data_IF_473172064300
#
_entry.id   IF_473172064300
#
_cell.length_a   1.000
_cell.length_b   1.000
_cell.length_c   1.000
_cell.angle_alpha   90.00
_cell.angle_beta   90.00
_cell.angle_gamma   90.00
#
_symmetry.space_group_name_H-M   'P 1'
#
loop_
_entity.id
_entity.type
_entity.pdbx_description
1 polymer ?
#
# COMPACT_ATOMS: atom_id res chain seq x y z
N UNK A 1 -9.17 0.29 22.06
CA UNK A 1 -7.74 0.81 22.30
C UNK A 1 -7.43 2.21 22.86
N UNK A 2 -6.93 2.45 23.82
CA UNK A 2 -7.04 3.43 24.74
C UNK A 2 -6.51 4.13 23.77
N UNK A 3 -7.04 5.56 23.74
CA UNK A 3 -6.31 6.94 23.08
C UNK A 3 -5.25 6.77 24.28
N UNK A 4 -3.88 7.35 23.78
CA UNK A 4 -3.00 7.93 25.05
C UNK A 4 -3.57 9.14 25.20
N UNK A 5 -3.52 9.84 26.17
CA UNK A 5 -4.08 11.64 26.35
C UNK A 5 -3.30 12.10 25.98
N UNK A 6 -1.97 11.69 26.41
CA UNK A 6 -0.56 12.57 26.06
C UNK A 6 -0.41 12.32 24.76
N UNK A 7 0.28 13.74 24.09
CA UNK A 7 0.66 13.72 22.98
C UNK A 7 1.86 13.14 22.88
N UNK A 8 2.00 12.25 21.06
CA UNK A 8 3.28 11.86 20.56
C UNK A 8 3.47 12.59 19.25
N UNK A 9 4.85 13.00 19.24
CA UNK A 9 4.83 13.72 17.43
C UNK A 9 5.04 12.32 16.49
N UNK A 10 5.43 11.20 16.76
CA UNK A 10 5.25 10.34 16.14
C UNK A 10 3.17 9.84 15.64
N UNK A 11 3.07 10.70 14.51
CA UNK A 11 1.51 10.58 14.28
C UNK A 11 1.46 10.61 12.68
N UNK A 12 1.50 9.45 11.84
CA UNK A 12 0.85 9.05 10.64
C UNK A 12 0.09 9.78 9.83
N UNK A 13 -0.45 10.32 9.14
CA UNK A 13 -1.10 10.70 7.98
C UNK A 13 -1.67 9.98 6.90
N UNK A 14 -2.58 9.67 7.35
CA UNK A 14 -3.32 8.70 6.11
C UNK A 14 -3.56 9.29 4.90
N UNK A 15 -3.44 9.41 3.64
CA UNK A 15 -3.71 10.17 2.51
C UNK A 15 -5.31 10.32 2.19
N UNK A 16 -5.61 11.34 2.06
CA UNK A 16 -7.07 11.51 1.64
C UNK A 16 -7.94 11.19 3.30
N UNK A 17 -7.48 11.33 4.26
CA UNK A 17 -7.74 10.88 5.50
C UNK A 17 -7.92 11.52 6.46
N UNK A 18 -9.35 12.63 5.73
CA UNK A 18 -9.33 13.74 6.87
C UNK A 18 -9.65 13.58 8.81
N UNK A 19 -8.78 14.03 9.15
CA UNK A 19 -9.00 13.50 10.68
C UNK A 19 -8.54 14.85 11.51
N UNK A 20 -9.34 15.16 13.02
CA UNK A 20 -9.42 15.71 13.79
C UNK A 20 -8.89 14.82 15.34
N UNK A 21 -7.63 15.27 16.15
CA UNK A 21 -7.22 14.64 17.02
C UNK A 21 -7.13 15.67 18.30
N UNK A 22 -7.02 15.52 19.25
CA UNK A 22 -6.94 15.97 20.45
C UNK A 22 -5.91 15.58 21.63
N UNK A 23 -4.75 16.18 21.81
CA UNK A 23 -4.34 15.26 23.39
C UNK A 23 -3.64 16.29 24.24
N UNK A 24 -3.32 16.16 25.15
CA UNK A 24 -2.26 16.46 26.27
C UNK A 24 -0.69 16.76 26.22
N UNK A 25 -0.43 17.90 26.44
CA UNK A 25 0.98 17.86 27.20
C UNK A 25 1.12 18.48 28.68
N UNK A 26 1.97 17.88 29.35
CA UNK A 26 2.28 18.53 30.69
C UNK A 26 4.23 18.33 30.99
N UNK A 27 3.76 19.64 30.86
CA UNK A 27 5.09 20.39 31.25
C UNK A 27 5.40 20.81 33.10
N UNK A 28 7.37 20.01 33.33
CA UNK A 28 7.47 20.33 34.89
C UNK A 28 8.06 21.41 35.05
N UNK A 29 8.89 22.33 34.03
CA UNK A 29 9.38 23.04 34.03
C UNK A 29 9.12 24.32 33.05
N UNK A 30 8.40 24.90 32.69
CA UNK A 30 7.81 25.60 31.66
C UNK A 30 8.25 27.09 30.81
N UNK A 31 8.52 27.43 32.19
CA UNK A 31 10.11 28.60 32.24
C UNK A 31 10.81 28.41 31.57
N UNK A 32 12.05 26.72 31.67
CA UNK A 32 13.20 26.86 31.36
C UNK A 32 12.38 26.10 29.74
N UNK A 33 11.51 25.74 29.26
CA UNK A 33 11.49 25.10 28.07
C UNK A 33 10.44 25.71 26.71
N UNK A 34 9.64 26.82 27.16
CA UNK A 34 8.43 27.62 26.74
C UNK A 34 9.35 28.21 25.45
N UNK A 35 10.57 28.73 25.08
CA UNK A 35 11.32 29.23 23.51
C UNK A 35 11.74 28.47 23.12
N UNK A 36 12.00 27.01 23.62
CA UNK A 36 12.99 25.85 23.38
C UNK A 36 12.61 24.57 22.62
N UNK A 37 11.30 24.44 23.11
CA UNK A 37 10.51 23.41 22.83
C UNK A 37 9.75 23.29 21.59
N UNK A 38 10.07 22.57 20.86
CA UNK A 38 9.66 22.43 19.50
C UNK A 38 8.04 22.62 19.16
N UNK A 39 7.32 21.70 20.43
CA UNK A 39 5.68 21.78 20.33
C UNK A 39 5.26 22.71 21.08
N UNK A 40 6.02 23.94 21.72
CA UNK A 40 5.08 25.04 22.08
C UNK A 40 5.19 25.85 20.51
N UNK A 41 6.32 25.48 19.67
CA UNK A 41 6.74 26.79 18.55
C UNK A 41 6.21 26.82 16.92
N UNK A 42 5.31 27.59 16.48
CA UNK A 42 4.68 27.18 15.63
C UNK A 42 5.44 26.85 14.67
N UNK A 43 6.86 27.24 14.03
CA UNK A 43 7.97 27.40 13.18
C UNK A 43 8.16 25.66 13.09
N UNK A 44 7.88 25.19 13.90
CA UNK A 44 8.28 23.58 13.88
C UNK A 44 7.18 22.80 12.88
N UNK A 45 6.66 23.02 13.11
CA UNK A 45 5.37 22.58 12.51
C UNK A 45 5.34 22.96 10.63
N UNK A 46 5.68 23.30 10.48
CA UNK A 46 6.12 23.87 8.68
C UNK A 46 7.57 24.47 8.25
N UNK A 47 8.91 24.44 8.97
CA UNK A 47 10.01 24.40 8.68
C UNK A 47 10.75 23.58 8.39
N UNK A 48 11.67 23.86 7.36
CA UNK A 48 12.90 22.57 6.79
C UNK A 48 12.38 20.78 6.84
N UNK A 49 10.82 20.82 6.47
CA UNK A 49 10.41 19.95 5.40
C UNK A 49 9.41 20.49 4.76
N UNK A 50 9.10 19.08 4.27
CA UNK A 50 7.77 19.31 3.04
C UNK A 50 7.60 18.13 2.54
N UNK A 51 6.33 17.80 1.84
CA UNK A 51 5.69 16.98 1.61
C UNK A 51 5.69 15.97 0.20
N UNK A 52 6.12 14.61 0.21
CA UNK A 52 6.35 14.47 -1.45
C UNK A 52 4.83 14.52 -2.31
N UNK A 53 5.21 15.27 -3.36
CA UNK A 53 4.37 14.89 -4.95
C UNK A 53 4.59 13.73 -5.51
N UNK A 54 3.64 13.10 -5.79
CA UNK A 54 3.07 11.83 -6.60
C UNK A 54 4.35 12.63 -8.25
N UNK A 55 5.47 11.94 -8.28
CA UNK A 55 5.69 11.83 -9.75
C UNK A 55 4.76 11.56 -11.25
N UNK A 56 4.49 12.60 -12.05
CA UNK A 56 3.87 12.35 -13.02
C UNK A 56 4.42 11.79 -14.28
N UNK A 57 5.83 11.61 -14.31
CA UNK A 57 6.92 11.20 -15.51
C UNK A 57 8.26 10.61 -14.31
N UNK A 58 8.05 8.92 -14.98
CA UNK A 58 9.39 8.52 -14.24
C UNK A 58 10.42 8.57 -14.80
N UNK A 59 10.48 9.73 -15.95
CA UNK A 59 11.90 10.43 -16.31
C UNK A 59 12.52 11.15 -15.70
N UNK A 60 12.01 11.62 -13.99
CA UNK A 60 12.86 12.85 -13.26
C UNK A 60 12.68 12.25 -12.07
N UNK A 61 13.95 11.87 -12.07
CA UNK A 61 14.68 11.61 -10.91
C UNK A 61 14.61 12.17 -9.45
N UNK A 62 14.00 13.69 -9.68
CA UNK A 62 13.84 14.68 -8.91
C UNK A 62 12.79 15.01 -7.74
N UNK A 63 12.80 14.29 -6.34
CA UNK A 63 11.75 14.27 -5.58
C UNK A 63 10.92 15.87 -5.92
N UNK A 64 9.84 15.90 -6.55
CA UNK A 64 8.44 16.89 -6.30
C UNK A 64 8.17 17.25 -4.91
N UNK A 65 8.74 18.51 -4.23
CA UNK A 65 8.68 18.61 -2.93
C UNK A 65 7.91 19.51 -2.90
N UNK A 66 6.20 19.56 -2.28
CA UNK A 66 5.38 20.56 -1.52
C UNK A 66 6.06 21.27 -0.37
N UNK A 67 6.34 22.21 -0.40
CA UNK A 67 6.45 23.16 0.85
C UNK A 67 5.19 23.14 1.57
N UNK A 68 5.18 23.59 2.82
CA UNK A 68 3.80 23.81 3.64
C UNK A 68 4.47 24.72 3.90
N UNK A 69 2.97 25.77 3.52
CA UNK A 69 2.91 27.42 3.63
C UNK A 69 2.24 27.46 4.38
N UNK A 70 2.97 28.30 6.00
CA UNK A 70 1.34 28.90 6.67
C UNK A 70 0.90 29.96 6.32
N UNK A 71 -0.47 30.19 6.78
CA UNK A 71 -1.37 30.79 6.40
C UNK A 71 -0.87 32.29 6.64
N UNK A 72 -0.95 32.15 7.92
CA UNK A 72 -0.18 33.46 8.63
C UNK A 72 1.24 33.39 9.32
N UNK A 73 2.13 34.23 9.20
CA UNK A 73 3.11 33.97 10.40
C UNK A 73 2.96 34.40 11.88
N UNK A 74 3.26 32.88 12.01
CA UNK A 74 2.84 33.08 13.91
C UNK A 74 3.73 33.95 14.67
N UNK A 75 3.43 34.50 15.62
CA UNK A 75 4.60 35.07 16.59
C UNK A 75 5.04 33.93 16.97
N UNK A 76 6.62 33.85 17.73
CA UNK A 76 7.24 32.87 18.08
C UNK A 76 6.87 32.78 19.95
N UNK A 77 7.00 31.93 20.25
CA UNK A 77 6.86 31.72 22.22
C UNK A 77 7.74 33.02 22.46
N UNK A 78 7.45 33.14 23.85
CA UNK A 78 8.27 34.03 24.66
C UNK A 78 8.06 34.00 26.08
N UNK A 79 8.80 33.87 27.41
CA UNK A 79 8.61 33.82 28.39
C UNK A 79 8.18 35.33 28.93
N UNK A 80 7.47 35.98 29.86
CA UNK A 80 7.03 36.91 30.24
C UNK A 80 6.21 36.66 31.84
N UNK A 81 7.47 36.97 32.68
CA UNK A 81 6.96 36.78 34.18
C UNK A 81 6.93 35.17 34.20
N UNK A 82 5.83 34.57 34.78
CA UNK A 82 5.92 33.20 34.73
C UNK A 82 4.16 32.61 33.93
N UNK A 83 4.36 33.32 32.55
CA UNK A 83 3.58 32.90 31.44
C UNK A 83 4.19 33.12 30.27
N UNK A 84 4.12 31.89 29.73
CA UNK A 84 4.38 31.38 28.22
C UNK A 84 3.26 32.11 27.02
N UNK A 85 3.99 33.63 26.42
CA UNK A 85 3.01 33.69 25.36
C UNK A 85 3.30 32.74 24.25
N UNK A 86 2.35 32.60 23.42
CA UNK A 86 1.91 32.71 22.15
C UNK A 86 2.36 31.30 22.02
N UNK A 87 1.99 30.15 22.66
CA UNK A 87 1.99 29.06 22.43
C UNK A 87 1.37 28.12 21.54
N UNK A 88 1.51 26.96 20.59
CA UNK A 88 0.38 26.43 19.44
C UNK A 88 -0.30 25.64 20.62
N UNK A 89 -1.69 26.07 20.51
CA UNK A 89 -3.18 25.13 21.00
C UNK A 89 -3.65 24.17 20.10
N UNK A 90 -3.57 24.98 18.43
CA UNK A 90 -4.32 23.72 17.24
C UNK A 90 -3.21 24.23 16.06
N UNK A 91 -3.24 23.34 15.42
CA UNK A 91 -2.94 22.98 14.49
C UNK A 91 -3.48 22.46 13.27
N UNK A 92 -4.02 23.33 12.19
CA UNK A 92 -4.64 22.93 11.28
C UNK A 92 -3.96 23.11 9.63
N UNK A 93 -3.83 21.60 9.49
CA UNK A 93 -3.39 21.44 7.99
C UNK A 93 -4.30 21.05 6.96
N UNK A 94 -4.41 22.13 5.58
CA UNK A 94 -5.21 22.45 4.56
C UNK A 94 -4.53 21.58 3.86
N UNK A 95 -4.84 20.60 2.92
CA UNK A 95 -4.03 19.76 1.71
C UNK A 95 -4.81 20.05 0.79
N UNK A 96 -4.20 20.44 -0.26
CA UNK A 96 -5.05 20.87 -1.66
C UNK A 96 -4.69 19.73 -2.28
N UNK A 97 -4.97 18.62 -3.33
CA UNK A 97 -5.09 17.81 -3.41
C UNK A 97 -5.62 17.37 -5.18
N UNK A 98 -5.12 16.80 -6.27
CA UNK A 98 -5.81 16.51 -7.54
C UNK A 98 -5.35 15.16 -7.75
N UNK A 99 -7.00 14.12 -8.31
CA UNK A 99 -6.96 13.07 -7.96
C UNK A 99 -5.50 12.24 -9.42
N UNK A 100 -5.32 13.04 -10.35
CA UNK A 100 -4.27 12.92 -11.38
C UNK A 100 -2.81 13.66 -10.70
N UNK A 101 -2.86 14.50 -10.01
CA UNK A 101 -1.20 14.98 -9.86
C UNK A 101 -0.93 14.82 -8.36
N UNK A 102 -1.88 14.16 -7.55
CA UNK A 102 -1.85 14.36 -6.19
C UNK A 102 -1.43 15.32 -5.30
N UNK A 103 -0.92 15.46 -4.16
CA UNK A 103 -0.39 16.96 -3.80
C UNK A 103 -0.05 18.11 -4.33
N UNK A 104 -0.90 19.28 -4.76
CA UNK A 104 -0.64 19.96 -5.08
C UNK A 104 0.30 21.41 -4.20
N UNK A 105 -0.81 21.37 -2.98
CA UNK A 105 -0.36 22.44 -2.17
C UNK A 105 -0.92 22.31 -0.50
N UNK A 106 0.20 22.28 0.06
CA UNK A 106 -0.41 22.36 1.37
C UNK A 106 0.21 23.45 2.69
N UNK A 107 -1.49 23.91 3.11
CA UNK A 107 -1.00 25.40 4.04
C UNK A 107 -1.30 24.55 5.59
N UNK A 108 -1.12 25.51 6.75
CA UNK A 108 -1.57 25.62 8.05
C UNK A 108 -1.38 26.88 8.26
N UNK A 109 -2.78 26.43 9.75
CA UNK A 109 -2.92 27.13 10.53
C UNK A 109 -2.95 27.53 11.53
N UNK A 110 -2.75 27.76 12.55
CA UNK A 110 -2.10 28.14 13.93
C UNK A 110 -3.43 28.63 14.70
N UNK A 111 -3.57 28.13 16.27
CA UNK A 111 -4.09 29.26 16.96
C UNK A 111 -3.34 28.81 18.21
N UNK A 112 -2.98 30.24 18.92
CA UNK A 112 -1.78 30.67 19.74
C UNK A 112 -2.57 30.57 20.98
N UNK A 113 -2.18 30.12 21.97
CA UNK A 113 -2.62 30.48 23.93
C UNK A 113 -1.70 30.76 24.44
N UNK A 114 -2.23 31.42 25.92
CA UNK A 114 -0.84 31.56 26.92
C UNK A 114 -0.95 30.88 27.76
N UNK A 115 0.12 30.53 28.57
CA UNK A 115 -0.20 29.45 29.73
C UNK A 115 0.44 29.77 30.67
N UNK A 116 0.55 29.74 32.16
CA UNK A 116 1.09 30.05 33.12
C UNK A 116 1.81 28.56 34.16
N UNK A 117 2.83 28.79 34.19
CA UNK A 117 4.22 27.76 34.21
C UNK A 117 4.70 27.30 35.76
N UNK A 118 3.81 27.60 36.55
CA UNK A 118 4.54 27.28 37.73
C UNK A 118 2.94 26.85 38.73
N UNK A 119 3.18 25.29 39.59
CA UNK A 119 4.13 24.72 39.67
C UNK A 119 3.90 23.17 38.27
N UNK A 120 3.19 23.19 37.78
CA UNK A 120 2.63 22.44 36.55
C UNK A 120 2.08 23.20 35.77
N UNK A 121 2.35 22.69 34.69
CA UNK A 121 1.20 23.36 33.30
C UNK A 121 0.93 22.36 32.17
N UNK A 122 -0.45 22.83 31.95
CA UNK A 122 -1.07 21.02 31.36
C UNK A 122 -1.70 22.23 29.98
N UNK A 123 -1.16 22.06 28.71
CA UNK A 123 -1.71 22.36 27.37
C UNK A 123 -2.85 20.95 26.77
N UNK A 124 -3.44 21.62 26.53
CA UNK A 124 -4.64 20.68 25.48
C UNK A 124 -4.18 21.00 23.90
N UNK A 125 -3.38 20.44 22.90
CA UNK A 125 -3.44 20.84 21.91
C UNK A 125 -4.35 19.89 20.86
N UNK A 126 -4.62 20.66 19.98
CA UNK A 126 -5.49 20.07 18.75
C UNK A 126 -4.61 19.62 17.08
N UNK A 127 -5.11 18.68 16.71
CA UNK A 127 -4.20 18.98 15.74
C UNK A 127 -5.57 18.53 14.63
N UNK A 128 -5.63 18.61 13.19
CA UNK A 128 -6.38 18.94 11.99
C UNK A 128 -6.06 18.46 10.92
N UNK A 129 -6.34 17.54 10.12
CA UNK A 129 -5.85 17.65 9.10
C UNK A 129 -6.59 17.34 7.64
N UNK A 130 -6.99 18.16 6.95
CA UNK A 130 -8.43 18.02 6.25
C UNK A 130 -7.50 18.37 4.39
N UNK A 131 -8.17 17.21 3.88
CA UNK A 131 -8.12 17.10 2.50
C UNK A 131 -9.34 17.63 1.72
N UNK A 132 -9.15 18.41 0.83
CA UNK A 132 -9.91 19.03 -0.25
C UNK A 132 -9.53 19.14 -2.06
N UNK A 133 -10.06 19.22 -2.64
CA UNK A 133 -10.15 19.89 -4.17
C UNK A 133 -10.80 20.54 -4.71
N UNK A 134 -10.09 21.65 -5.56
CA UNK A 134 -11.03 23.01 -6.10
C UNK A 134 -12.09 22.23 -7.83
N UNK A 135 -11.84 20.70 -8.18
CA UNK A 135 -12.50 20.48 -8.98
C UNK A 135 -12.91 18.89 -8.45
N UNK A 136 -14.30 19.07 -8.26
CA UNK A 136 -15.05 17.31 -8.21
C UNK A 136 -14.63 16.51 -9.39
N UNK A 137 -14.30 17.12 -10.41
CA UNK A 137 -14.27 16.18 -11.79
C UNK A 137 -13.67 14.81 -11.70
N UNK A 138 -14.58 13.94 -11.61
CA UNK A 138 -14.50 12.19 -11.67
C UNK A 138 -13.68 11.94 -10.81
N UNK A 139 -13.87 11.67 -9.99
CA UNK A 139 -13.33 10.81 -8.74
C UNK A 139 -13.38 9.00 -9.14
N UNK A 140 -12.83 8.87 -10.65
CA UNK A 140 -12.59 7.35 -11.08
C UNK A 140 -12.47 6.78 -9.59
N UNK A 141 -13.34 6.15 -9.21
CA UNK A 141 -12.92 5.07 -8.12
C UNK A 141 -11.48 4.26 -8.62
N UNK A 142 -10.43 4.39 -7.85
CA UNK A 142 -9.44 3.82 -8.38
C UNK A 142 -9.20 2.35 -7.72
N UNK A 143 -8.19 1.27 -8.00
CA UNK A 143 -8.31 -0.08 -7.28
C UNK A 143 -7.08 0.09 -6.56
N UNK A 144 -6.78 1.21 -6.25
CA UNK A 144 -5.15 1.59 -6.21
C UNK A 144 -4.54 2.47 -6.45
N UNK A 145 -3.73 3.12 -5.61
CA UNK A 145 -2.48 4.46 -5.83
C UNK A 145 -1.10 3.63 -5.36
N UNK A 146 -0.43 3.56 -5.86
CA UNK A 146 -0.15 2.38 -6.83
C UNK A 146 -0.75 1.05 -7.13
N UNK A 147 -0.37 0.56 -6.10
CA UNK A 147 -0.99 -1.15 -5.67
C UNK A 147 -2.14 -1.15 -5.43
N UNK A 148 -2.93 -1.80 -5.93
CA UNK A 148 -4.24 -3.12 -5.11
C UNK A 148 -4.90 -2.75 -3.78
N UNK A 149 -5.66 -2.12 -3.84
CA UNK A 149 -6.17 -2.65 -2.16
C UNK A 149 -7.09 -3.44 -2.13
N UNK A 150 -7.37 -4.50 -1.43
CA UNK A 150 -7.99 -5.60 -1.25
C UNK A 150 -9.46 -5.31 -1.20
N UNK A 151 -10.65 -5.72 -1.47
CA UNK A 151 -11.65 -5.67 -1.88
C UNK A 151 -12.21 -4.82 -2.78
N UNK A 152 -11.30 -4.04 -3.28
CA UNK A 152 -10.92 -3.00 -4.49
C UNK A 152 -11.37 -3.68 -5.97
N UNK A 153 -11.79 -3.30 -7.18
CA UNK A 153 -12.40 -4.40 -8.52
C UNK A 153 -11.64 -4.12 -8.74
N UNK A 154 -10.77 -5.93 -9.66
CA UNK A 154 -9.91 -5.62 -10.75
C UNK A 154 -10.46 -4.28 -12.11
N UNK A 155 -8.97 -3.87 -12.43
CA UNK A 155 -9.10 -3.01 -13.48
C UNK A 155 -8.98 -3.76 -14.43
N UNK A 156 -9.52 -4.03 -15.94
CA UNK A 156 -9.41 -3.86 -17.21
C UNK A 156 -9.32 -2.73 -18.51
N UNK A 157 -8.61 -3.42 -19.50
CA UNK A 157 -8.78 -2.08 -20.73
C UNK A 157 -9.58 -3.25 -21.74
N UNK A 158 -10.46 -2.45 -21.93
CA UNK A 158 -11.25 -2.83 -23.29
C UNK A 158 -11.56 -1.81 -24.43
N UNK A 159 -10.95 -2.35 -25.77
CA UNK A 159 -10.91 -0.78 -26.67
C UNK A 159 -10.42 0.26 -25.86
N UNK A 160 -9.61 0.37 -25.62
CA UNK A 160 -8.74 1.69 -24.53
C UNK A 160 -9.93 2.50 -23.66
N UNK A 161 -10.82 1.88 -23.74
CA UNK A 161 -11.75 2.26 -22.16
C UNK A 161 -11.16 1.71 -21.07
N UNK A 162 -11.52 1.44 -20.09
CA UNK A 162 -10.88 1.45 -18.91
C UNK A 162 -12.04 0.81 -18.31
N UNK A 163 -12.22 -0.84 -17.77
CA UNK A 163 -13.50 -1.22 -17.35
C UNK A 163 -13.05 -2.23 -16.42
N UNK A 164 -14.39 -2.90 -15.35
CA UNK A 164 -13.84 -3.97 -14.56
C UNK A 164 -14.25 -5.31 -15.11
N UNK A 165 -13.37 -6.30 -14.58
CA UNK A 165 -13.41 -7.21 -14.99
C UNK A 165 -14.50 -8.29 -13.82
N UNK A 166 -15.58 -8.85 -14.92
CA UNK A 166 -16.89 -9.33 -14.14
C UNK A 166 -16.98 -10.37 -14.42
N UNK A 167 -17.98 -11.48 -13.76
CA UNK A 167 -18.34 -12.85 -13.79
C UNK A 167 -19.60 -13.36 -13.61
N UNK A 168 -20.37 -13.96 -14.30
CA UNK A 168 -21.65 -14.34 -13.97
C UNK A 168 -22.10 -14.25 -12.81
N UNK A 169 -23.94 -13.88 -12.75
CA UNK A 169 -24.00 -13.70 -10.91
C UNK A 169 -25.60 -14.17 -11.24
N UNK A 170 -26.57 -14.84 -10.67
CA UNK A 170 -27.77 -15.83 -10.32
C UNK A 170 -28.28 -14.54 -9.70
N UNK A 171 -29.59 -15.00 -10.36
CA UNK A 171 -30.57 -14.42 -10.05
C UNK A 171 -31.25 -14.75 -8.87
N UNK A 172 -32.60 -14.49 -8.61
CA UNK A 172 -33.14 -15.07 -7.00
C UNK A 172 -33.77 -16.17 -7.66
N UNK A 173 -34.20 -16.63 -9.04
CA UNK A 173 -34.89 -17.98 -9.77
C UNK A 173 -33.89 -18.93 -9.91
N UNK A 174 -32.45 -18.26 -9.95
CA UNK A 174 -31.41 -19.23 -9.88
C UNK A 174 -30.64 -19.25 -11.60
N UNK A 175 -31.29 -18.58 -12.47
CA UNK A 175 -31.18 -17.95 -13.87
C UNK A 175 -29.91 -16.90 -13.95
N UNK A 176 -28.97 -17.18 -14.96
CA UNK A 176 -28.00 -16.60 -15.56
C UNK A 176 -28.33 -15.02 -15.61
N UNK A 177 -27.57 -14.32 -14.75
CA UNK A 177 -28.24 -12.80 -14.96
C UNK A 177 -27.83 -11.44 -15.87
N UNK A 178 -28.34 -10.89 -16.41
CA UNK A 178 -27.35 -9.42 -17.23
C UNK A 178 -26.43 -8.55 -16.17
N UNK A 179 -26.66 -8.62 -15.00
CA UNK A 179 -26.25 -7.96 -14.19
C UNK A 179 -24.98 -8.82 -13.83
N UNK A 180 -23.69 -8.54 -13.73
CA UNK A 180 -22.38 -8.74 -13.43
C UNK A 180 -21.82 -8.49 -11.66
N UNK A 181 -21.10 -9.98 -11.44
CA UNK A 181 -20.40 -9.41 -10.18
C UNK A 181 -19.03 -8.64 -11.03
N UNK A 182 -18.56 -7.79 -9.94
CA UNK A 182 -17.24 -7.27 -10.32
C UNK A 182 -16.02 -8.09 -9.30
N UNK A 183 -15.14 -8.62 -10.10
CA UNK A 183 -14.14 -9.45 -9.49
C UNK A 183 -13.14 -8.63 -8.33
N UNK A 184 -13.44 -8.61 -6.74
CA UNK A 184 -12.93 -7.86 -6.04
C UNK A 184 -11.33 -8.67 -5.77
N UNK A 185 -10.47 -7.57 -5.80
CA UNK A 185 -9.08 -8.09 -5.64
C UNK A 185 -8.73 -9.55 -4.10
N UNK A 186 -8.21 -9.62 -4.06
CA UNK A 186 -7.58 -11.21 -3.24
C UNK A 186 -9.06 -11.41 -2.51
N UNK A 187 -10.28 -11.65 -3.27
CA UNK A 187 -11.07 -11.82 -2.81
C UNK A 187 -11.92 -13.34 -3.93
N UNK A 188 -11.35 -14.58 -3.37
CA UNK A 188 -11.04 -15.56 -4.55
C UNK A 188 -13.15 -15.95 -4.33
N UNK A 189 -13.59 -16.39 -5.52
CA UNK A 189 -14.36 -16.84 -5.31
C UNK A 189 -15.64 -18.12 -6.32
N UNK A 190 -16.22 -18.24 -6.19
CA UNK A 190 -17.30 -19.49 -6.78
C UNK A 190 -19.16 -18.72 -7.33
N UNK A 191 -19.00 -18.56 -8.61
CA UNK A 191 -20.53 -18.39 -8.90
C UNK A 191 -20.87 -19.42 -9.86
N UNK A 192 -22.89 -19.52 -9.88
CA UNK A 192 -22.94 -20.45 -10.59
C UNK A 192 -24.07 -20.14 -11.28
N UNK A 193 -24.66 -20.03 -12.20
CA UNK A 193 -26.17 -20.01 -12.72
C UNK A 193 -26.81 -21.00 -13.98
N UNK A 194 -27.87 -20.73 -13.84
CA UNK A 194 -28.70 -21.61 -15.05
C UNK A 194 -28.90 -21.11 -16.23
N UNK A 195 -28.21 -21.00 -17.19
CA UNK A 195 -28.43 -20.46 -18.48
C UNK A 195 -29.35 -20.92 -19.44
N UNK A 196 -30.15 -20.02 -20.30
CA UNK A 196 -31.31 -20.78 -20.84
C UNK A 196 -30.39 -20.80 -22.15
N UNK A 197 -30.80 -21.98 -22.85
CA UNK A 197 -30.42 -22.80 -24.06
C UNK A 197 -31.38 -22.66 -24.68
N UNK A 198 -32.53 -23.72 -24.08
CA UNK A 198 -33.91 -23.91 -24.81
C UNK A 198 -33.48 -24.59 -26.59
N UNK A 199 -32.62 -25.31 -26.66
CA UNK A 199 -32.20 -25.82 -28.29
C UNK A 199 -32.23 -27.21 -28.02
N UNK A 200 -32.45 -27.51 -29.46
CA UNK A 200 -32.01 -29.22 -29.73
C UNK A 200 -30.40 -29.14 -30.29
N UNK A 201 -29.89 -29.80 -29.50
CA UNK A 201 -28.45 -29.72 -30.06
C UNK A 201 -28.40 -30.12 -31.78
N UNK A 202 -27.95 -29.95 -32.55
CA UNK A 202 -27.43 -30.41 -34.09
C UNK A 202 -26.59 -29.81 -34.38
N UNK A 203 -26.14 -30.32 -35.51
CA UNK A 203 -24.24 -29.84 -35.80
C UNK A 203 -24.09 -28.51 -35.93
N UNK A 204 -25.46 -27.99 -36.57
CA UNK A 204 -25.52 -26.50 -37.34
C UNK A 204 -25.52 -25.44 -36.11
N UNK A 205 -25.99 -25.98 -34.69
CA UNK A 205 -26.64 -25.23 -33.91
C UNK A 205 -25.43 -25.16 -32.70
N UNK A 206 -24.32 -26.41 -32.69
CA UNK A 206 -23.80 -26.33 -31.44
C UNK A 206 -22.67 -25.06 -31.70
N UNK A 207 -21.73 -24.92 -33.34
CA UNK A 207 -21.61 -23.60 -33.03
C UNK A 207 -21.98 -22.20 -31.93
N UNK A 208 -22.99 -22.12 -32.68
CA UNK A 208 -23.80 -20.88 -32.14
C UNK A 208 -24.23 -20.96 -30.88
N UNK A 209 -24.33 -22.41 -30.43
CA UNK A 209 -24.44 -22.34 -28.70
C UNK A 209 -23.44 -22.33 -28.37
N UNK A 210 -22.34 -22.27 -28.07
CA UNK A 210 -20.99 -22.69 -28.04
C UNK A 210 -20.30 -21.32 -27.86
N UNK A 211 -20.28 -20.44 -29.05
CA UNK A 211 -20.53 -19.10 -29.02
C UNK A 211 -21.32 -18.64 -28.26
N UNK A 212 -22.61 -18.38 -27.53
CA UNK A 212 -23.45 -17.81 -26.80
C UNK A 212 -23.16 -17.88 -25.46
N UNK A 213 -22.60 -19.25 -24.78
CA UNK A 213 -21.97 -19.55 -23.77
C UNK A 213 -20.69 -18.80 -23.66
N UNK A 214 -19.85 -18.78 -24.42
CA UNK A 214 -18.62 -18.10 -24.32
C UNK A 214 -19.22 -16.47 -24.18
N UNK A 215 -19.55 -15.76 -24.81
CA UNK A 215 -20.30 -14.74 -24.31
C UNK A 215 -20.87 -14.31 -23.29
N UNK A 216 -21.35 -15.56 -22.73
CA UNK A 216 -22.22 -15.25 -21.69
C UNK A 216 -21.00 -15.35 -20.47
N UNK A 217 -20.15 -15.95 -20.57
CA UNK A 217 -18.77 -16.00 -19.75
C UNK A 217 -18.35 -14.34 -19.45
N UNK A 218 -18.06 -14.14 -20.84
CA UNK A 218 -17.41 -13.10 -21.16
C UNK A 218 -17.97 -12.07 -20.48
N UNK A 219 -19.05 -11.74 -21.13
CA UNK A 219 -20.23 -10.45 -20.82
C UNK A 219 -19.83 -9.61 -21.98
N UNK A 220 -20.27 -8.46 -21.67
CA UNK A 220 -20.47 -7.45 -23.13
C UNK A 220 -19.09 -6.35 -22.92
N UNK A 221 -18.17 -6.87 -22.09
CA UNK A 221 -16.56 -6.02 -22.09
C UNK A 221 -15.74 -7.25 -21.46
N UNK A 222 -15.42 -8.19 -23.36
CA UNK A 222 -14.21 -9.22 -23.01
C UNK A 222 -12.87 -8.35 -22.58
N UNK A 223 -12.10 -8.77 -21.72
CA UNK A 223 -11.00 -7.67 -21.15
C UNK A 223 -10.08 -8.30 -22.00
N UNK A 224 -9.08 -7.93 -22.86
CA UNK A 224 -8.25 -7.77 -23.36
C UNK A 224 -6.71 -7.43 -22.59
N UNK A 225 -6.98 -7.07 -21.63
CA UNK A 225 -5.46 -6.65 -20.89
C UNK A 225 -5.99 -6.32 -19.47
N UNK A 226 -5.13 -6.78 -18.11
CA UNK A 226 -5.85 -6.84 -17.46
C UNK A 226 -4.48 -5.54 -16.55
N UNK A 227 -5.19 -4.75 -15.54
CA UNK A 227 -4.33 -3.83 -15.13
C UNK A 227 -3.30 -4.27 -14.34
N UNK A 228 -1.80 -3.87 -14.12
CA UNK A 228 -0.46 -4.34 -13.46
C UNK A 228 -0.94 -3.63 -11.74
N UNK A 229 -1.63 -2.20 -11.84
CA UNK A 229 -1.52 -1.46 -10.66
C UNK A 229 -3.13 -1.09 -10.40
N UNK A 230 -3.61 -0.68 -9.19
CA UNK A 230 -4.84 -0.12 -8.86
C UNK A 230 -4.94 1.31 -9.60
N UNK A 231 -3.97 2.08 -9.92
CA UNK A 231 -4.25 3.49 -11.08
C UNK A 231 -4.04 3.04 -12.10
N UNK A 232 -3.87 2.17 -12.78
CA UNK A 232 -3.36 2.52 -14.79
C UNK A 232 -3.73 3.14 -15.18
N UNK A 233 -2.74 3.91 -16.37
CA UNK A 233 -3.73 4.25 -17.24
C UNK A 233 -3.29 4.18 -18.53
N UNK A 234 -5.03 4.39 -19.13
CA UNK A 234 -5.16 3.63 -20.74
C UNK A 234 -4.01 3.73 -21.52
N UNK A 235 -3.11 4.99 -21.19
CA UNK A 235 -2.81 5.83 -22.19
C UNK A 235 -1.13 5.32 -22.37
N UNK A 236 -0.90 4.42 -21.32
CA UNK A 236 0.40 3.72 -20.98
C UNK A 236 0.73 2.13 -21.15
N UNK A 237 0.86 1.02 -21.97
CA UNK A 237 1.25 0.03 -22.61
C UNK A 237 1.58 -0.66 -21.59
N UNK A 238 2.57 0.00 -20.87
CA UNK A 238 3.79 -0.92 -19.73
C UNK A 238 2.25 -1.08 -18.96
N UNK A 239 1.28 -0.64 -18.44
CA UNK A 239 0.38 -0.46 -17.41
C UNK A 239 -0.32 -1.99 -17.63
N UNK A 240 0.17 -2.93 -18.22
CA UNK A 240 -1.31 -3.68 -19.15
C UNK A 240 -0.50 -4.58 -18.98
N UNK A 241 -1.01 -6.07 -18.20
CA UNK A 241 -0.62 -7.25 -18.45
C UNK A 241 -1.96 -7.93 -19.95
N UNK A 242 -1.15 -8.87 -20.38
CA UNK A 242 -2.20 -10.20 -21.73
C UNK A 242 -2.69 -11.06 -20.37
N UNK A 243 -4.25 -11.11 -20.62
CA UNK A 243 -5.19 -12.10 -20.18
C UNK A 243 -4.68 -13.28 -21.28
N UNK A 244 -4.48 -14.47 -20.49
CA UNK A 244 -4.20 -15.64 -21.15
C UNK A 244 -5.40 -16.50 -21.34
N UNK A 245 -6.42 -16.95 -22.55
CA UNK A 245 -7.08 -17.52 -22.76
C UNK A 245 -6.77 -19.18 -23.39
N UNK A 246 -7.83 -20.01 -22.60
CA UNK A 246 -7.56 -21.25 -23.53
C UNK A 246 -8.63 -21.55 -23.29
N UNK A 247 -9.36 -21.79 -24.73
CA UNK A 247 -10.50 -22.33 -25.02
C UNK A 247 -10.90 -23.34 -25.38
N UNK A 248 -11.91 -24.44 -25.22
CA UNK A 248 -12.08 -25.60 -25.64
C UNK A 248 -11.51 -26.07 -27.22
N UNK A 249 -10.91 -26.58 -26.99
CA UNK A 249 -9.90 -27.25 -28.64
C UNK A 249 -10.32 -29.00 -28.39
N UNK A 250 -10.55 -29.01 -30.21
CA UNK A 250 -11.43 -30.45 -30.18
C UNK A 250 -10.19 -30.74 -31.34
N UNK A 251 -9.12 -31.44 -30.19
CA UNK A 251 -7.69 -32.30 -30.95
C UNK A 251 -8.69 -33.71 -31.17
N UNK A 252 -8.67 -34.55 -32.12
CA UNK A 252 -9.05 -35.88 -32.26
C UNK A 252 -10.14 -36.57 -32.00
N UNK A 253 -11.68 -35.80 -31.72
CA UNK A 253 -12.84 -35.88 -32.08
C UNK A 253 -13.41 -35.96 -33.36
N UNK A 254 -14.52 -36.72 -33.00
CA UNK A 254 -15.28 -36.49 -34.56
C UNK A 254 -16.14 -35.86 -34.18
N UNK A 255 -16.22 -34.53 -35.42
CA UNK A 255 -17.25 -33.43 -34.56
C UNK A 255 -18.50 -34.06 -35.04
N UNK A 256 -18.85 -34.79 -35.88
CA UNK A 256 -20.02 -35.50 -36.71
C UNK A 256 -21.08 -36.24 -35.42
N UNK A 257 -20.64 -36.10 -34.16
CA UNK A 257 -21.32 -37.01 -33.29
C UNK A 257 -21.69 -36.54 -31.61
N UNK A 258 -20.75 -35.42 -31.60
CA UNK A 258 -20.75 -34.88 -30.10
C UNK A 258 -20.47 -33.11 -30.39
N UNK A 259 -21.03 -31.65 -29.57
CA UNK A 259 -21.11 -31.01 -29.24
C UNK A 259 -19.96 -30.66 -28.38
N UNK A 260 -19.04 -29.89 -28.05
CA UNK A 260 -18.21 -29.77 -27.17
C UNK A 260 -18.83 -28.15 -26.41
N UNK A 261 -19.53 -27.83 -25.06
CA UNK A 261 -19.83 -27.05 -24.74
C UNK A 261 -18.91 -26.76 -23.80
N UNK A 262 -18.83 -25.02 -23.11
CA UNK A 262 -17.93 -24.50 -22.26
C UNK A 262 -19.28 -24.54 -21.19
N UNK A 263 -18.69 -25.56 -19.79
CA UNK A 263 -19.63 -25.46 -19.25
C UNK A 263 -18.85 -25.09 -17.60
N UNK A 264 -18.13 -24.37 -17.53
CA UNK A 264 -17.37 -23.80 -16.17
C UNK A 264 -15.83 -23.02 -17.00
N UNK A 265 -15.83 -22.01 -16.27
CA UNK A 265 -14.85 -20.77 -16.51
C UNK A 265 -13.59 -20.78 -15.44
N UNK A 266 -13.01 -20.84 -15.39
CA UNK A 266 -11.65 -20.45 -14.45
C UNK A 266 -11.06 -19.50 -13.94
N UNK A 267 -11.22 -18.66 -13.61
CA UNK A 267 -10.36 -17.09 -13.54
C UNK A 267 -8.65 -17.48 -12.54
N UNK A 268 -7.43 -17.34 -12.86
CA UNK A 268 -6.74 -17.35 -12.17
C UNK A 268 -5.78 -16.05 -12.46
N UNK A 269 -5.84 -15.34 -11.30
CA UNK A 269 -5.14 -13.98 -11.26
C UNK A 269 -3.91 -13.97 -10.31
N UNK A 270 -2.76 -14.00 -10.75
CA UNK A 270 -1.28 -14.12 -10.04
C UNK A 270 -1.28 -12.64 -9.83
N UNK A 271 -0.48 -12.76 -8.48
CA UNK A 271 -0.03 -11.32 -7.94
C UNK A 271 0.99 -11.15 -6.88
N UNK A 272 1.64 -10.18 -6.84
CA UNK A 272 2.51 -10.31 -5.57
C UNK A 272 2.87 -8.39 -4.90
N UNK A 273 3.52 -8.36 -4.08
CA UNK A 273 4.02 -7.79 -3.36
C UNK A 273 5.35 -7.19 -4.13
N UNK A 274 5.15 -6.24 -4.45
CA UNK A 274 6.36 -5.20 -4.82
C UNK A 274 7.29 -4.17 -4.71
N UNK A 275 8.16 -3.20 -4.66
CA UNK A 275 8.69 -2.63 -3.96
C UNK A 275 9.30 -2.44 -2.62
N UNK A 276 9.57 -1.67 -1.83
CA UNK A 276 10.49 -1.63 -0.45
C UNK A 276 9.62 -2.46 0.43
N UNK A 277 10.28 -2.96 1.11
CA UNK A 277 10.07 -3.70 2.47
C UNK A 277 9.32 -3.05 3.38
N UNK A 278 9.28 -1.77 3.44
CA UNK A 278 8.91 -0.68 4.62
C UNK A 278 7.25 -0.30 3.72
N UNK A 279 6.99 -0.52 2.57
CA UNK A 279 5.60 -0.17 1.45
C UNK A 279 5.52 -0.90 0.48
N UNK A 280 5.53 -1.89 0.56
CA UNK A 280 5.26 -3.01 -0.20
C UNK A 280 3.67 -2.85 -1.37
N UNK A 281 3.84 -2.70 -2.50
CA UNK A 281 2.67 -2.11 -3.03
C UNK A 281 2.22 -3.81 -4.18
N UNK A 282 0.61 -3.89 -3.85
CA UNK A 282 0.14 -5.11 -4.33
C UNK A 282 0.71 -5.00 -5.70
N UNK A 283 0.94 -5.82 -6.62
CA UNK A 283 0.53 -5.94 -8.48
C UNK A 283 -0.16 -7.18 -8.68
N UNK A 284 -0.43 -7.03 -9.44
CA UNK A 284 -0.99 -8.14 -10.62
C UNK A 284 -0.21 -8.34 -11.72
N UNK A 285 0.38 -9.53 -11.49
CA UNK A 285 1.29 -10.00 -12.31
C UNK A 285 0.70 -10.56 -14.46
N UNK A 286 -0.59 -11.25 -13.63
CA UNK A 286 -1.11 -11.56 -14.81
C UNK A 286 -2.29 -12.59 -14.50
N UNK A 287 -3.22 -12.78 -15.63
CA UNK A 287 -4.32 -13.79 -15.67
C UNK A 287 -4.30 -14.64 -16.51
N UNK A 288 -5.00 -15.38 -16.56
CA UNK A 288 -5.35 -16.86 -17.48
C UNK A 288 -6.82 -17.64 -16.97
N UNK A 289 -7.51 -17.26 -17.73
CA UNK A 289 -8.89 -17.74 -18.08
C UNK A 289 -9.05 -19.52 -19.29
N UNK A 290 -9.36 -20.14 -18.62
CA UNK A 290 -9.14 -21.46 -18.43
C UNK A 290 -10.57 -22.15 -18.72
N UNK A 291 -11.00 -22.25 -19.75
CA UNK A 291 -12.27 -23.14 -19.92
C UNK A 291 -12.21 -24.12 -20.04
N UNK A 292 -13.70 -25.04 -18.97
CA UNK A 292 -13.64 -26.79 -18.18
C UNK A 292 -15.20 -26.83 -19.98
N UNK A 293 -14.38 -28.11 -20.59
CA UNK A 293 -15.86 -27.86 -21.66
C UNK A 293 -16.24 -29.35 -21.61
N UNK A 294 -17.62 -29.76 -21.85
CA UNK A 294 -18.10 -31.08 -21.79
C UNK A 294 -18.63 -31.34 -22.93
N UNK A 295 -18.39 -32.86 -23.23
CA UNK A 295 -19.10 -33.04 -24.49
C UNK A 295 -20.62 -33.66 -24.39
N UNK A 296 -21.35 -33.05 -24.98
CA UNK A 296 -22.60 -33.19 -25.02
C UNK A 296 -23.20 -33.69 -26.53
N UNK A 297 -24.11 -35.05 -26.49
CA UNK A 297 -24.33 -36.19 -28.06
C UNK A 297 -25.62 -35.19 -28.44
N UNK A 298 -25.08 -35.07 -29.96
CA UNK A 298 -26.20 -34.44 -30.32
C UNK A 298 -27.83 -35.44 -30.65
N UNK A 299 -28.82 -34.51 -31.04
CA UNK A 299 -30.14 -35.15 -30.86
C UNK A 299 -30.76 -34.50 -29.69
N UNK A 300 -29.99 -34.64 -28.55
CA UNK A 300 -30.32 -33.87 -26.93
C UNK A 300 -31.10 -32.49 -27.04
N UNK A 301 -32.38 -32.44 -26.39
CA UNK A 301 -33.01 -31.10 -26.43
C UNK A 301 -32.11 -30.66 -24.94
N UNK A 302 -32.09 -29.68 -24.96
CA UNK A 302 -31.43 -29.05 -24.05
C UNK A 302 -32.16 -27.77 -23.57
N UNK A 303 -32.96 -27.48 -22.53
CA UNK A 303 -33.14 -26.25 -21.81
C UNK A 303 -32.35 -24.95 -20.71
N UNK A 304 -32.24 -25.75 -19.94
CA UNK A 304 -30.74 -25.06 -19.12
C UNK A 304 -29.40 -25.53 -18.69
N UNK A 305 -28.66 -25.00 -18.80
CA UNK A 305 -27.61 -25.19 -18.50
C UNK A 305 -26.95 -24.65 -17.10
N UNK A 306 -26.00 -25.49 -16.10
CA UNK A 306 -25.09 -25.09 -15.47
C UNK A 306 -24.10 -24.26 -15.59
N UNK A 307 -23.98 -23.20 -15.83
CA UNK A 307 -22.89 -22.22 -15.88
C UNK A 307 -22.35 -22.09 -14.61
N UNK A 308 -20.83 -22.23 -14.13
CA UNK A 308 -19.61 -22.10 -13.25
C UNK A 308 -18.59 -21.22 -13.73
N UNK A 309 -18.70 -19.91 -12.54
CA UNK A 309 -17.12 -19.65 -12.66
C UNK A 309 -16.28 -19.60 -11.17
N UNK A 310 -14.97 -19.96 -11.41
CA UNK A 310 -14.42 -19.79 -10.53
C UNK A 310 -12.96 -18.67 -10.41
N UNK A 311 -12.94 -18.02 -9.49
CA UNK A 311 -12.04 -17.09 -9.43
C UNK A 311 -10.88 -17.36 -8.25
N UNK A 312 -9.84 -17.12 -8.17
CA UNK A 312 -8.85 -17.99 -7.72
C UNK A 312 -7.29 -16.75 -7.34
N UNK A 313 -7.22 -16.07 -7.04
CA UNK A 313 -6.01 -15.64 -6.21
C UNK A 313 -4.77 -15.78 -5.89
N UNK A 314 -3.27 -16.35 -6.36
CA UNK A 314 -2.53 -16.66 -5.85
C UNK A 314 -1.30 -15.31 -5.42
N UNK A 315 -1.14 -15.72 -4.40
CA UNK A 315 -0.20 -14.47 -4.33
C UNK A 315 1.53 -15.11 -4.48
N UNK A 316 2.61 -14.51 -5.12
CA UNK A 316 3.59 -15.26 -5.31
C UNK A 316 4.47 -14.43 -4.93
N UNK A 317 4.43 -13.47 -3.63
CA UNK A 317 5.61 -12.98 -3.41
C UNK A 317 6.68 -13.39 -2.66
N UNK A 318 7.61 -12.85 -3.29
CA UNK A 318 9.21 -13.06 -2.83
C UNK A 318 9.80 -12.03 -1.85
N UNK A 319 9.71 -12.08 -0.24
CA UNK A 319 10.19 -11.19 0.53
C UNK A 319 12.00 -11.65 0.10
N UNK A 320 12.47 -10.51 0.66
CA UNK A 320 13.48 -10.99 0.62
C UNK A 320 14.37 -11.28 1.73
N UNK A 321 15.47 -12.14 2.13
CA UNK A 321 15.73 -12.52 3.15
C UNK A 321 16.41 -10.74 4.21
N UNK A 322 15.34 -11.20 5.52
CA UNK A 322 16.13 -10.28 6.61
C UNK A 322 17.83 -9.84 6.45
N UNK A 323 17.99 -8.60 6.39
CA UNK A 323 19.28 -8.18 6.59
C UNK A 323 19.73 -8.69 7.91
N UNK A 324 21.60 -9.51 7.74
CA UNK A 324 21.46 -10.38 8.71
C UNK A 324 22.07 -9.20 9.40
N UNK A 325 21.97 -9.18 10.82
CA UNK A 325 22.31 -8.60 11.85
C UNK A 325 23.55 -9.08 11.26
N UNK A 326 24.65 -8.07 11.56
CA UNK A 326 25.78 -7.94 12.16
C UNK A 326 26.64 -9.31 13.12
N UNK A 327 26.59 -10.17 13.36
CA UNK A 327 26.52 -11.28 14.43
C UNK A 327 26.95 -10.45 15.61
N UNK A 328 25.75 -10.30 15.86
CA UNK A 328 26.15 -9.97 17.94
C UNK A 328 26.56 -11.26 18.28
N UNK A 329 27.55 -10.82 18.39
CA UNK A 329 28.63 -11.62 19.56
C UNK A 329 27.95 -12.03 20.94
N UNK A 330 27.32 -13.17 20.76
CA UNK A 330 26.56 -13.49 22.16
C UNK A 330 27.47 -14.09 23.45
N UNK A 331 27.90 -13.15 24.18
CA UNK A 331 29.23 -12.98 25.28
C UNK A 331 28.16 -13.60 25.79
N UNK A 332 28.08 -15.38 25.98
CA UNK A 332 27.45 -16.06 26.95
C UNK A 332 28.77 -16.24 28.12
N UNK A 333 29.16 -14.85 28.81
CA UNK A 333 30.24 -14.56 30.05
C UNK A 333 29.11 -15.56 30.96
N UNK A 334 30.24 -16.63 31.66
CA UNK A 334 30.16 -17.10 33.53
C UNK A 334 29.46 -15.97 34.17
N UNK A 335 28.83 -16.14 35.11
CA UNK A 335 28.59 -15.16 36.33
C UNK A 335 29.85 -14.28 36.65
N UNK A 336 30.82 -14.92 36.89
CA UNK A 336 32.35 -14.16 37.23
C UNK A 336 33.12 -13.83 36.83
N UNK A 337 33.21 -13.70 34.96
CA UNK A 337 34.09 -13.52 33.81
C UNK A 337 35.02 -12.36 34.44
N UNK A 338 34.71 -11.54 35.28
CA UNK A 338 35.55 -10.24 36.10
C UNK A 338 35.44 -10.50 37.55
N UNK A 339 35.90 -11.33 37.92
CA UNK A 339 36.29 -11.39 39.18
C UNK A 339 37.44 -12.53 39.43
N UNK A 340 38.35 -11.89 40.14
CA UNK A 340 38.30 -10.62 41.36
C UNK A 340 38.87 -9.16 40.79
N UNK A 341 38.39 -8.61 39.41
CA UNK A 341 39.50 -7.58 38.94
C UNK A 341 38.69 -6.28 39.46
N UNK A 342 39.13 -5.78 41.02
CA UNK A 342 38.49 -4.48 41.48
C UNK A 342 39.20 -3.36 40.61
N UNK A 343 38.61 -2.62 39.57
CA UNK A 343 38.87 -1.30 39.00
C UNK A 343 39.20 -0.19 39.99
N UNK A 344 40.46 -0.48 40.77
CA UNK A 344 41.14 0.54 41.03
C UNK A 344 41.27 1.96 40.71
N UNK A 345 40.23 2.46 40.60
CA UNK A 345 40.48 4.12 40.52
C UNK A 345 40.94 4.78 41.68
N UNK A 346 42.16 4.94 41.75
CA UNK A 346 42.96 5.50 42.73
C UNK A 346 43.35 6.81 41.43
N UNK A 347 42.30 7.66 42.60
CA UNK A 347 42.82 9.57 42.42
C UNK A 347 44.24 9.70 42.57
N UNK A 348 44.58 10.69 42.54
CA UNK A 348 45.97 11.16 43.48
C UNK A 348 46.55 11.78 41.96
N UNK A 349 46.50 12.74 41.82
CA UNK A 349 47.22 13.91 42.53
C UNK A 349 48.42 14.19 42.93
N UNK A 350 49.33 14.50 41.81
CA UNK A 350 50.78 15.50 41.51
C UNK A 350 51.37 14.89 43.07
N UNK A 351 52.26 14.01 42.53
CA UNK A 351 54.09 14.55 42.76
C UNK A 351 54.85 13.41 42.69
N UNK A 352 55.89 14.38 41.49
CA UNK A 352 57.47 14.29 41.48
C UNK A 352 57.80 12.54 42.21
N UNK A 353 58.96 12.08 41.21
CA UNK A 353 59.54 11.08 42.09
C UNK A 353 59.90 10.10 40.53
N UNK A 354 60.76 10.24 39.60
CA UNK A 354 61.68 9.51 38.98
C UNK A 354 61.71 7.96 38.76
N UNK A 355 61.71 7.26 38.01
CA UNK A 355 62.51 6.27 37.56
C UNK A 355 61.64 4.93 36.73
N UNK A 356 62.08 4.21 35.68
CA UNK A 356 62.39 3.10 35.01
C UNK A 356 61.12 2.20 34.52
N UNK A 357 60.78 2.10 33.66
CA UNK A 357 59.68 0.70 33.36
C UNK A 357 60.06 0.79 31.54
N UNK A 358 60.62 1.56 30.69
CA UNK A 358 60.19 1.40 29.73
C UNK A 358 60.14 -0.12 28.89
N UNK A 359 58.97 -0.25 28.28
CA UNK A 359 59.49 -1.30 26.78
C UNK A 359 58.25 -1.12 26.17
N UNK A 360 58.37 -0.78 25.05
CA UNK A 360 57.93 -0.39 23.68
C UNK A 360 58.23 -1.75 22.87
N UNK A 361 56.81 -2.54 21.74
CA UNK A 361 57.78 -3.62 20.89
C UNK A 361 56.42 -3.49 20.08
N UNK A 362 56.73 -2.70 19.22
CA UNK A 362 56.18 -3.27 17.51
C UNK A 362 56.37 -4.11 16.75
N UNK A 363 56.05 -4.82 16.78
CA UNK A 363 56.34 -5.81 15.20
C UNK A 363 55.34 -6.63 14.27
N UNK A 364 55.35 -5.64 13.05
CA UNK A 364 54.29 -6.83 12.00
C UNK A 364 55.08 -8.16 11.25
N UNK A 365 54.16 -8.61 10.59
CA UNK A 365 54.44 -9.53 9.25
C UNK A 365 54.74 -10.94 9.67
N UNK A 366 53.59 -11.76 8.27
CA UNK A 366 54.23 -12.46 7.23
C UNK A 366 53.22 -13.62 7.38
N UNK A 367 52.18 -14.28 6.53
CA UNK A 367 52.62 -14.13 5.15
C UNK A 367 51.36 -15.13 4.20
N UNK A 368 50.66 -14.21 3.34
CA UNK A 368 50.43 -14.40 1.67
C UNK A 368 50.24 -15.88 1.40
N UNK A 369 49.35 -15.97 1.02
CA UNK A 369 48.89 -16.89 -0.33
C UNK A 369 46.95 -16.75 -0.46
N UNK A 370 46.12 -16.66 -1.67
CA UNK A 370 47.02 -16.33 -3.24
C UNK A 370 45.90 -15.30 -3.80
N UNK A 371 46.42 -14.43 -5.08
CA UNK A 371 45.84 -14.03 -6.39
C UNK A 371 46.16 -14.58 -7.11
N UNK A 372 45.30 -14.75 -8.14
CA UNK A 372 45.02 -15.81 -9.50
C UNK A 372 44.63 -16.95 -9.20
N UNK A 373 42.71 -17.01 -9.93
CA UNK A 373 42.69 -16.73 -11.25
C UNK A 373 41.35 -16.92 -11.66
#
# INVERSE_FOLDING_TARGET
MFASQLCVDENPAGFLESKSTSCIRIFTNLTRSCTTDPALNAASYYRDFSVLKVPVNLTVFQPLQVKIIPVSMPAPPRMIGSTCYNVVSEVVYKVEFNGIHGIQNVSVQFNLANIYGEPRSILQQRFSLNFWNRSPFINKQRSGNPGYITGAPLVALYNDTQQYVTVLQNQDNGQCSEKRYRIRFRESMRSGCQFNASVKLEETNCVHLQNSMYQAFQGPHYPGRLAITGNADASNPGEWNNIFTQRCTMQGIQPSVHCMIPISLEIQVIWAQVGLLSNPQAQVLGARYHYICKLQSLGTYINMLPLMTTVAFTDVTKWPEPPRSQPRVYWKLPFDFFFPFKMAFSGVGRNSGNQAGTLLVTLTLCGSLILNT
#
